data_IF_045074172083
#
_entry.id   IF_045074172083
#
_cell.length_a   1.000
_cell.length_b   1.000
_cell.length_c   1.000
_cell.angle_alpha   90.00
_cell.angle_beta   90.00
_cell.angle_gamma   90.00
#
_symmetry.space_group_name_H-M   'P 1'
#
loop_
_entity.id
_entity.type
_entity.pdbx_description
1 polymer ?
#
# COMPACT_ATOMS: atom_id res chain seq x y z
N UNK A 1 -0.90 -11.69 20.37
CA UNK A 1 0.45 -12.45 20.39
C UNK A 1 0.35 -13.49 19.13
N UNK A 2 -0.60 -14.73 19.45
CA UNK A 2 0.01 -16.04 18.41
C UNK A 2 -0.70 -15.61 16.94
N UNK A 3 -1.48 -14.83 16.82
CA UNK A 3 -1.65 -14.21 15.39
C UNK A 3 -0.80 -13.70 14.74
N UNK A 4 -0.02 -12.63 15.43
CA UNK A 4 0.96 -12.22 14.82
C UNK A 4 2.17 -12.66 14.70
N UNK A 5 2.50 -13.58 15.37
CA UNK A 5 3.24 -14.96 15.13
C UNK A 5 2.78 -15.71 13.59
N UNK A 6 2.05 -15.98 13.90
CA UNK A 6 1.45 -16.75 12.52
C UNK A 6 1.85 -16.19 11.14
N UNK A 7 1.16 -14.52 11.44
CA UNK A 7 1.23 -13.35 9.98
C UNK A 7 2.97 -13.40 9.54
N UNK A 8 3.86 -13.68 10.82
CA UNK A 8 5.41 -13.37 10.25
C UNK A 8 5.88 -14.42 9.94
N UNK A 9 5.38 -15.98 10.57
CA UNK A 9 6.04 -17.14 9.94
C UNK A 9 5.05 -17.24 8.58
N UNK A 10 4.21 -16.94 8.01
CA UNK A 10 3.60 -17.10 6.65
C UNK A 10 4.10 -16.45 5.57
N UNK A 11 4.86 -14.68 5.99
CA UNK A 11 5.58 -14.03 5.33
C UNK A 11 6.97 -14.37 5.21
N UNK A 12 7.55 -15.06 5.83
CA UNK A 12 9.00 -15.75 6.04
C UNK A 12 8.61 -16.82 4.98
N UNK A 13 8.20 -17.82 5.03
CA UNK A 13 8.17 -18.97 4.31
C UNK A 13 7.45 -18.53 2.98
N UNK A 14 7.00 -17.44 2.36
CA UNK A 14 6.74 -17.31 1.57
C UNK A 14 7.95 -16.48 1.01
N UNK A 15 8.84 -15.54 1.90
CA UNK A 15 9.79 -15.23 1.45
C UNK A 15 11.01 -16.11 0.91
N UNK A 16 10.66 -17.17 1.69
CA UNK A 16 12.11 -18.61 1.50
C UNK A 16 11.39 -19.16 0.21
N UNK A 17 10.36 -19.54 -0.25
CA UNK A 17 9.59 -20.53 -1.21
C UNK A 17 9.65 -19.72 -2.75
N UNK A 18 10.26 -18.69 -3.24
CA UNK A 18 9.54 -18.12 -4.33
C UNK A 18 11.44 -17.84 -4.42
N UNK A 19 11.83 -18.84 -5.68
CA UNK A 19 13.13 -18.39 -6.30
C UNK A 19 13.55 -17.21 -6.95
N UNK A 20 12.49 -16.43 -7.98
CA UNK A 20 12.34 -15.22 -8.57
C UNK A 20 12.32 -13.96 -8.05
N UNK A 21 11.47 -14.07 -6.41
CA UNK A 21 11.34 -12.81 -6.33
C UNK A 21 12.83 -12.14 -5.26
N UNK A 22 13.12 -10.67 -5.61
CA UNK A 22 14.03 -10.15 -5.44
C UNK A 22 13.16 -9.78 -3.97
N UNK A 23 12.90 -10.67 -2.96
CA UNK A 23 12.66 -10.73 -1.56
C UNK A 23 12.69 -8.98 -0.78
N UNK A 24 13.49 -8.91 -1.24
CA UNK A 24 14.09 -7.38 -0.31
C UNK A 24 13.49 -6.01 -0.64
N UNK A 25 13.04 -5.77 -2.44
CA UNK A 25 12.58 -4.83 -2.87
C UNK A 25 11.02 -5.09 -2.28
N UNK A 26 9.96 -6.04 -2.00
CA UNK A 26 8.74 -6.18 -0.92
C UNK A 26 9.15 -5.75 0.09
N UNK A 27 9.84 -5.95 1.20
CA UNK A 27 10.55 -5.59 2.26
C UNK A 27 10.54 -3.87 2.42
N UNK A 28 11.51 -3.55 1.72
CA UNK A 28 11.88 -1.95 1.22
C UNK A 28 10.35 -1.12 0.86
N UNK A 29 9.45 -1.61 0.23
CA UNK A 29 9.07 -1.37 -0.24
C UNK A 29 7.55 -0.92 0.87
N UNK A 30 6.97 -2.19 1.86
CA UNK A 30 5.87 -2.06 2.72
C UNK A 30 6.78 -1.35 3.78
N UNK A 31 8.20 -1.50 4.05
CA UNK A 31 8.70 -0.41 5.26
C UNK A 31 8.55 1.29 5.37
N UNK A 32 8.90 1.39 4.03
CA UNK A 32 8.99 3.15 3.39
C UNK A 32 7.42 3.00 3.47
N UNK A 33 6.43 2.04 2.63
CA UNK A 33 5.34 2.87 2.54
C UNK A 33 4.02 2.75 3.90
N UNK A 34 4.44 1.75 4.74
CA UNK A 34 3.90 1.69 6.02
C UNK A 34 4.70 2.88 6.70
N UNK A 35 6.06 3.11 7.06
CA UNK A 35 6.33 4.63 7.29
C UNK A 35 5.68 5.46 6.89
N UNK A 36 5.56 5.94 5.69
CA UNK A 36 5.19 7.44 4.85
C UNK A 36 3.70 6.93 5.72
N UNK A 37 2.64 6.20 5.67
CA UNK A 37 1.24 6.21 6.28
C UNK A 37 0.38 6.87 7.30
N UNK A 38 1.93 6.18 8.40
CA UNK A 38 2.50 6.51 9.44
C UNK A 38 2.08 7.62 9.77
N UNK A 39 3.61 8.42 9.08
CA UNK A 39 3.58 9.64 9.31
C UNK A 39 2.79 10.79 8.56
N UNK A 40 2.20 10.52 7.69
CA UNK A 40 0.92 11.25 7.29
C UNK A 40 -0.69 11.09 8.32
N UNK A 41 -0.72 9.73 8.45
CA UNK A 41 -1.59 9.91 10.24
C UNK A 41 -1.30 10.54 11.14
N UNK A 42 -0.21 10.62 11.41
CA UNK A 42 0.59 11.71 12.31
C UNK A 42 0.70 13.25 12.20
N UNK A 43 0.80 13.54 10.94
CA UNK A 43 0.95 15.16 10.71
C UNK A 43 -0.35 15.68 10.97
N UNK A 44 0.19 17.05 11.12
CA UNK A 44 -1.61 17.90 11.59
C UNK A 44 -1.59 18.65 10.44
N UNK A 45 -0.98 18.70 9.38
CA UNK A 45 -0.72 19.70 8.11
C UNK A 45 -2.22 19.09 7.08
N UNK A 46 -2.49 19.90 6.41
CA UNK A 46 -4.08 19.05 5.69
C UNK A 46 -3.68 18.92 4.32
N UNK A 47 -4.28 17.56 4.02
CA UNK A 47 -4.14 16.68 3.10
C UNK A 47 -3.17 17.37 1.70
N UNK A 48 -3.87 18.37 1.25
CA UNK A 48 -3.01 19.38 0.16
C UNK A 48 -2.05 20.31 0.86
N UNK A 49 -2.19 20.67 1.60
CA UNK A 49 -0.53 21.46 2.05
C UNK A 49 0.49 20.29 2.68
N UNK A 50 0.17 19.14 2.83
CA UNK A 50 1.09 18.18 3.22
C UNK A 50 1.61 17.65 1.97
N UNK A 51 0.87 17.60 0.88
CA UNK A 51 1.69 16.85 -0.62
C UNK A 51 2.17 17.88 -1.13
N UNK A 52 1.82 19.23 -0.79
CA UNK A 52 2.69 19.82 -1.49
C UNK A 52 3.65 19.90 -1.36
N UNK A 53 4.12 20.11 0.10
CA UNK A 53 5.62 19.60 0.79
C UNK A 53 6.14 18.69 0.32
N UNK A 54 5.77 17.53 0.23
CA UNK A 54 6.49 16.46 0.07
C UNK A 54 7.12 16.25 -1.59
N UNK A 55 5.88 16.95 -2.28
CA UNK A 55 5.97 17.15 -3.56
C UNK A 55 7.39 17.91 -3.73
N UNK A 56 7.32 19.42 -2.82
CA UNK A 56 8.92 20.13 -2.94
C UNK A 56 9.80 19.82 -2.41
N UNK A 57 9.41 19.01 -1.85
CA UNK A 57 10.89 17.97 -0.82
C UNK A 57 11.34 17.18 -2.38
N UNK A 58 10.85 16.42 -2.79
CA UNK A 58 10.83 15.18 -3.58
C UNK A 58 11.40 15.90 -4.77
N UNK A 59 10.67 17.02 -5.00
CA UNK A 59 11.52 17.89 -6.26
C UNK A 59 13.01 18.30 -5.99
N UNK A 60 13.61 19.37 -4.96
CA UNK A 60 14.35 19.37 -4.40
C UNK A 60 15.79 18.14 -4.50
N UNK A 61 15.55 17.32 -3.95
CA UNK A 61 16.04 15.96 -3.75
C UNK A 61 16.36 15.30 -5.53
N UNK A 62 15.36 15.34 -6.40
CA UNK A 62 14.99 14.87 -7.46
C UNK A 62 16.56 15.72 -8.40
N UNK A 63 16.53 17.36 -8.13
CA UNK A 63 16.84 17.70 -8.59
C UNK A 63 18.70 17.87 -8.02
N UNK A 64 18.95 17.38 -6.99
CA UNK A 64 20.38 17.17 -6.41
C UNK A 64 20.70 15.59 -7.11
N UNK A 65 19.77 14.61 -7.25
CA UNK A 65 19.81 13.52 -7.23
C UNK A 65 20.48 13.49 -8.98
N UNK A 66 20.21 14.51 -10.05
CA UNK A 66 20.63 14.44 -11.31
C UNK A 66 22.16 15.20 -11.33
N UNK A 67 21.98 16.04 -10.35
CA UNK A 67 23.19 16.75 -10.37
C UNK A 67 25.07 15.41 -9.65
N UNK A 68 24.57 15.02 -8.96
CA UNK A 68 25.23 14.05 -7.95
C UNK A 68 25.82 12.75 -8.93
N UNK A 69 24.26 11.95 -9.74
CA UNK A 69 25.07 10.96 -10.27
C UNK A 69 24.62 11.44 -11.87
N UNK A 70 24.45 12.83 -12.62
CA UNK A 70 24.75 12.72 -14.03
C UNK A 70 23.78 12.11 -14.79
N UNK A 71 22.47 12.03 -13.91
CA UNK A 71 21.85 11.56 -14.20
C UNK A 71 21.14 12.45 -15.80
N UNK A 72 20.97 11.63 -17.01
CA UNK A 72 20.41 12.04 -18.50
C UNK A 72 18.79 12.76 -17.99
N UNK A 73 17.83 13.58 -18.19
CA UNK A 73 17.04 14.23 -18.20
C UNK A 73 16.38 13.65 -19.15
N UNK A 74 15.82 12.78 -19.49
CA UNK A 74 14.86 12.74 -21.21
C UNK A 74 13.96 14.19 -21.01
N UNK A 75 14.85 15.01 -21.87
CA UNK A 75 13.65 16.47 -22.48
C UNK A 75 12.57 16.19 -23.13
N UNK A 76 11.39 16.80 -22.55
CA UNK A 76 9.98 16.53 -23.46
C UNK A 76 10.64 17.24 -24.85
N UNK A 77 9.73 15.60 -25.24
CA UNK A 77 9.89 15.42 -27.00
C UNK A 77 9.86 16.25 -27.57
N UNK A 78 9.66 16.64 -28.98
CA UNK A 78 9.34 17.50 -29.71
C UNK A 78 8.54 17.64 -30.27
N UNK A 79 7.39 16.00 -29.73
CA UNK A 79 6.29 15.93 -29.61
C UNK A 79 5.19 16.59 -28.44
N UNK A 80 4.08 17.38 -28.82
CA UNK A 80 3.74 18.02 -28.09
C UNK A 80 2.62 17.15 -27.47
N UNK A 81 2.37 16.30 -28.21
CA UNK A 81 1.27 15.48 -27.61
C UNK A 81 1.70 14.14 -26.60
N UNK A 82 2.66 13.79 -26.17
CA UNK A 82 3.53 13.16 -25.16
C UNK A 82 3.49 13.64 -24.35
N UNK A 83 4.42 15.39 -24.26
CA UNK A 83 4.26 16.13 -23.32
C UNK A 83 2.95 16.30 -22.35
N UNK A 84 1.77 16.58 -23.52
CA UNK A 84 0.32 16.43 -22.95
C UNK A 84 0.03 15.27 -21.71
N UNK A 85 0.52 14.20 -22.40
CA UNK A 85 0.07 12.88 -21.96
C UNK A 85 0.87 12.43 -20.37
N UNK A 86 2.33 13.43 -20.78
CA UNK A 86 2.87 13.11 -19.18
C UNK A 86 2.70 13.60 -17.71
N UNK A 87 1.39 15.20 -18.46
CA UNK A 87 1.22 16.31 -17.57
C UNK A 87 -0.06 15.53 -17.07
N UNK A 88 -0.81 15.25 -17.71
CA UNK A 88 -2.46 13.96 -17.38
C UNK A 88 -1.34 13.16 -16.35
N UNK A 89 -0.88 12.20 -16.58
CA UNK A 89 -0.34 11.11 -15.83
C UNK A 89 -0.49 11.80 -14.69
N UNK A 90 0.20 12.50 -14.46
CA UNK A 90 0.65 13.81 -13.08
C UNK A 90 -0.53 13.43 -12.57
N UNK A 91 -1.10 14.26 -13.19
CA UNK A 91 -2.93 14.74 -12.68
C UNK A 91 -3.51 13.40 -12.09
N UNK A 92 -3.54 12.53 -12.67
CA UNK A 92 -4.12 11.33 -12.75
C UNK A 92 -3.69 10.51 -11.23
N UNK A 93 -2.35 10.76 -11.25
CA UNK A 93 -1.57 10.15 -10.34
C UNK A 93 -2.24 10.92 -8.80
N UNK A 94 -2.01 12.42 -8.84
CA UNK A 94 -2.16 12.92 -7.41
C UNK A 94 -3.56 12.84 -7.12
N UNK A 95 -4.75 12.73 -7.77
CA UNK A 95 -5.86 12.63 -7.44
C UNK A 95 -6.10 11.47 -6.58
N UNK A 96 -5.87 10.60 -6.84
CA UNK A 96 -5.94 9.54 -5.56
C UNK A 96 -4.99 9.33 -4.57
N UNK A 97 -3.90 9.97 -4.60
CA UNK A 97 -2.69 10.58 -3.24
C UNK A 97 -3.63 11.47 -2.74
N UNK A 98 -4.02 12.51 -3.18
CA UNK A 98 -5.09 13.47 -2.48
C UNK A 98 -5.85 12.82 -1.46
N UNK A 99 -6.99 12.02 -2.11
CA UNK A 99 -7.71 10.93 -1.65
C UNK A 99 -7.59 10.52 -0.35
N UNK A 100 -6.71 9.52 -1.10
CA UNK A 100 -5.67 8.75 0.31
C UNK A 100 -5.26 9.61 1.89
N UNK A 101 -4.41 10.80 1.09
CA UNK A 101 -3.69 11.78 2.64
C UNK A 101 -5.26 12.35 3.16
N UNK A 102 -5.74 12.38 2.82
CA UNK A 102 -7.98 12.79 3.36
C UNK A 102 -8.18 11.80 4.03
N UNK A 103 -8.03 10.43 3.41
CA UNK A 103 -9.05 9.35 3.74
C UNK A 103 -7.57 8.62 5.15
N UNK A 104 -6.61 9.26 5.00
CA UNK A 104 -5.84 8.47 6.41
C UNK A 104 -5.92 9.19 7.75
N UNK A 105 -6.40 10.18 7.54
CA UNK A 105 -6.45 11.40 8.64
C UNK A 105 -7.83 10.94 9.60
N UNK A 106 -8.79 10.15 9.10
CA UNK A 106 -10.32 9.89 9.52
C UNK A 106 -10.45 8.20 9.67
N UNK A 107 -9.74 7.68 9.37
CA UNK A 107 -9.70 6.14 9.24
C UNK A 107 -8.83 5.62 10.01
N UNK A 108 -8.98 4.53 11.05
CA UNK A 108 -8.25 3.20 11.92
C UNK A 108 -6.82 3.36 11.18
N UNK A 109 -5.47 2.75 11.67
CA UNK A 109 -4.07 2.79 10.67
C UNK A 109 -4.60 1.15 10.31
N UNK A 110 -5.15 0.29 11.02
CA UNK A 110 -5.13 -0.92 10.56
C UNK A 110 -6.38 -1.03 9.38
N UNK A 111 -7.73 0.24 9.06
CA UNK A 111 -8.40 -0.29 8.22
C UNK A 111 -7.40 0.62 6.88
N UNK A 112 -6.26 1.88 6.84
CA UNK A 112 -5.97 2.37 5.70
C UNK A 112 -5.18 0.44 5.11
N UNK A 113 -4.30 -0.19 6.19
CA UNK A 113 -3.91 -1.68 5.75
C UNK A 113 -4.19 -1.80 4.77
N UNK A 114 -5.96 -2.21 5.13
CA UNK A 114 -6.76 -3.32 4.23
C UNK A 114 -7.10 -2.57 3.19
N UNK A 115 -7.52 -1.26 3.00
CA UNK A 115 -7.87 -0.34 1.71
C UNK A 115 -6.56 -0.38 0.85
N UNK A 116 -5.32 -0.89 1.55
CA UNK A 116 -4.57 -0.74 0.15
C UNK A 116 -4.23 -2.48 -0.58
N UNK A 117 -4.43 -3.26 0.19
CA UNK A 117 -5.14 -4.63 -0.92
C UNK A 117 -5.78 -4.41 -2.06
N UNK A 118 -6.43 -2.85 -2.38
CA UNK A 118 -7.30 -3.16 -3.63
C UNK A 118 -6.33 -2.61 -4.69
N UNK A 119 -5.44 -1.81 -4.11
CA UNK A 119 -4.13 -1.44 -5.48
C UNK A 119 -3.54 -2.67 -6.33
N UNK A 120 -2.95 -3.59 -5.38
CA UNK A 120 -2.49 -4.53 -6.03
C UNK A 120 -3.76 -5.66 -6.68
N UNK A 121 -4.90 -5.53 -6.29
CA UNK A 121 -6.19 -6.48 -6.99
C UNK A 121 -6.35 -5.55 -7.98
N UNK A 122 -6.51 -4.32 -8.16
CA UNK A 122 -6.53 -3.32 -9.34
C UNK A 122 -5.40 -4.05 -10.75
N UNK A 123 -4.21 -3.61 -10.29
CA UNK A 123 -3.11 -4.38 -11.13
C UNK A 123 -3.57 -5.96 -11.49
N UNK A 124 -3.82 -6.40 -10.97
CA UNK A 124 -3.72 -8.32 -11.16
C UNK A 124 -5.07 -8.55 -11.86
N UNK A 125 -6.26 -7.20 -11.36
CA UNK A 125 -7.07 -7.75 -12.38
C UNK A 125 -7.02 -6.99 -13.79
N UNK A 126 -6.24 -5.77 -13.83
CA UNK A 126 -5.81 -5.56 -15.22
C UNK A 126 -4.91 -5.82 -15.99
N UNK A 127 -3.68 -6.84 -15.70
CA UNK A 127 -3.14 -7.63 -16.08
C UNK A 127 -3.82 -8.43 -16.73
N UNK A 128 -4.95 -9.21 -15.65
CA UNK A 128 -5.47 -10.57 -16.93
C UNK A 128 -6.25 -10.11 -17.47
N UNK A 129 -7.57 -9.06 -17.17
CA UNK A 129 -8.21 -8.68 -17.72
C UNK A 129 -7.87 -7.95 -19.26
N UNK A 130 -7.01 -6.98 -19.46
CA UNK A 130 -6.46 -6.15 -20.29
C UNK A 130 -5.48 -6.36 -20.84
N UNK A 131 -4.25 -7.21 -20.31
CA UNK A 131 -3.11 -7.50 -20.68
C UNK A 131 -3.20 -8.88 -21.31
N UNK A 132 -4.09 -10.09 -20.75
CA UNK A 132 -4.70 -11.46 -20.87
C UNK A 132 -3.26 -12.13 -20.43
N UNK A 133 -2.66 -11.58 -19.53
CA UNK A 133 -1.42 -12.59 -18.68
C UNK A 133 -1.62 -13.58 -18.18
N UNK A 134 -0.97 -14.78 -18.66
CA UNK A 134 -0.93 -15.95 -18.03
C UNK A 134 -0.59 -16.46 -16.79
N UNK A 135 -1.42 -16.44 -15.94
CA UNK A 135 -0.80 -16.80 -14.36
C UNK A 135 -0.41 -18.09 -13.97
N UNK A 136 0.65 -17.93 -13.92
CA UNK A 136 1.41 -18.81 -13.20
C UNK A 136 1.06 -19.95 -12.12
N UNK A 137 0.73 -21.53 -12.36
CA UNK A 137 0.39 -22.04 -11.13
C UNK A 137 1.14 -21.68 -9.74
N UNK A 138 2.02 -21.13 -9.62
CA UNK A 138 2.62 -21.02 -8.23
C UNK A 138 2.06 -19.80 -8.08
N UNK A 139 2.13 -18.63 -8.41
CA UNK A 139 1.69 -17.25 -9.04
C UNK A 139 -0.07 -17.17 -7.83
N UNK A 140 -0.59 -18.06 -8.77
CA UNK A 140 -2.19 -18.39 -8.19
C UNK A 140 -2.17 -18.77 -6.78
N UNK A 141 -1.46 -20.07 -7.01
CA UNK A 141 -1.64 -20.65 -4.97
C UNK A 141 -1.36 -19.90 -3.86
N UNK A 142 -0.30 -18.97 -4.24
CA UNK A 142 0.24 -18.20 -3.29
C UNK A 142 -0.34 -16.74 -2.90
N UNK A 143 -1.41 -16.32 -3.70
CA UNK A 143 -2.82 -15.20 -3.73
C UNK A 143 -3.86 -16.22 -3.22
N UNK A 144 -3.75 -17.54 -3.10
CA UNK A 144 -4.73 -17.92 -2.32
C UNK A 144 -4.20 -18.60 -1.21
N UNK A 145 -3.25 -18.55 -1.07
CA UNK A 145 -2.45 -19.15 0.40
C UNK A 145 -2.71 -17.70 1.59
N UNK A 146 -2.07 -16.46 0.73
CA UNK A 146 -2.09 -15.09 1.01
C UNK A 146 -3.61 -14.83 1.65
N UNK A 147 -4.55 -15.01 0.88
CA UNK A 147 -5.87 -14.81 0.50
C UNK A 147 -6.45 -15.37 2.10
N UNK A 148 -6.43 -16.72 2.34
CA UNK A 148 -7.24 -17.31 3.44
C UNK A 148 -6.19 -17.09 4.35
N UNK A 149 -5.09 -17.15 4.48
CA UNK A 149 -4.62 -16.44 5.63
C UNK A 149 -5.08 -15.10 6.75
N UNK A 150 -5.25 -14.22 5.50
CA UNK A 150 -6.01 -13.09 5.84
C UNK A 150 -7.25 -13.26 5.90
N UNK A 151 -8.30 -13.91 5.61
CA UNK A 151 -9.70 -13.94 5.95
C UNK A 151 -9.94 -14.60 6.95
N UNK A 152 -8.46 -16.05 7.41
CA UNK A 152 -8.65 -15.98 8.91
C UNK A 152 -8.21 -15.08 9.76
N UNK A 153 -7.47 -14.28 10.17
CA UNK A 153 -7.51 -13.00 10.61
C UNK A 153 -8.44 -12.22 11.00
N UNK A 154 -9.11 -11.68 9.91
CA UNK A 154 -10.30 -11.33 9.68
C UNK A 154 -11.42 -11.88 10.67
N UNK A 155 -11.35 -12.94 10.36
CA UNK A 155 -12.42 -13.42 11.07
C UNK A 155 -12.20 -13.49 12.51
N UNK A 156 -11.00 -13.79 12.94
CA UNK A 156 -9.95 -13.66 14.29
C UNK A 156 -10.65 -12.16 15.14
N UNK A 157 -10.04 -11.42 14.09
CA UNK A 157 -10.40 -9.90 14.97
C UNK A 157 -12.00 -9.65 14.85
N UNK A 158 -12.66 -10.15 14.27
CA UNK A 158 -13.91 -10.19 14.29
C UNK A 158 -14.93 -10.76 15.50
N UNK A 159 -14.33 -12.06 15.55
CA UNK A 159 -14.74 -13.03 17.19
C UNK A 159 -13.95 -12.50 18.36
N UNK A 160 -13.04 -11.71 18.40
CA UNK A 160 -12.38 -11.09 19.57
C UNK A 160 -13.27 -9.85 19.88
N UNK A 161 -13.43 -8.73 18.78
CA UNK A 161 -13.93 -7.98 18.95
C UNK A 161 -16.03 -8.53 19.71
N UNK A 162 -16.45 -9.03 18.70
CA UNK A 162 -17.77 -9.67 19.16
C UNK A 162 -17.74 -10.18 20.57
N UNK A 163 -16.70 -11.13 21.23
CA UNK A 163 -16.73 -11.25 22.67
C UNK A 163 -16.34 -10.35 23.75
N UNK A 164 -15.46 -9.21 23.40
CA UNK A 164 -15.41 -8.35 24.04
C UNK A 164 -16.62 -7.21 24.67
N UNK A 165 -17.36 -7.26 23.35
CA UNK A 165 -18.51 -6.49 23.65
C UNK A 165 -19.75 -7.20 24.07
N UNK A 166 -19.73 -8.19 23.82
CA UNK A 166 -20.52 -9.19 24.82
C UNK A 166 -19.87 -9.38 26.25
N UNK A 167 -19.09 -9.04 26.65
CA UNK A 167 -18.60 -9.53 28.25
C UNK A 167 -18.77 -8.27 28.67
N UNK A 168 -18.33 -6.74 27.89
CA UNK A 168 -19.06 -5.45 28.79
C UNK A 168 -20.30 -5.15 29.11
N UNK A 169 -21.00 -5.84 27.89
CA UNK A 169 -22.63 -5.65 28.10
C UNK A 169 -23.21 -6.20 29.40
N UNK A 170 -22.53 -7.64 29.75
CA UNK A 170 -22.69 -8.36 30.66
C UNK A 170 -22.34 -7.96 32.06
N UNK A 171 -20.95 -7.03 32.15
CA UNK A 171 -20.68 -6.29 32.97
C UNK A 171 -21.46 -5.45 33.80
N UNK A 172 -21.70 -4.56 32.93
CA UNK A 172 -22.46 -3.63 32.67
C UNK A 172 -24.66 -4.03 33.15
N UNK A 173 -24.72 -5.17 33.22
CA UNK A 173 -25.93 -5.51 33.63
C UNK A 173 -25.88 -6.21 35.24
N UNK A 174 -25.09 -6.26 35.65
CA UNK A 174 -24.91 -6.55 37.01
C UNK A 174 -23.57 -5.72 38.08
N UNK A 175 -23.94 -4.80 37.67
CA UNK A 175 -23.77 -3.24 38.38
C UNK A 175 -25.56 -2.32 38.84
#
# INVERSE_FOLDING_TARGET
MLSTIVALSSVVSLVLLSENLNHWTYLLIATTWGSYTYLKKTTSLDAVSGLFLETLFLSAFLTLAIWAFNLTIIQPNESPYQNLLILLAGVVSVTPLLMFSFATNKIPLSATGFLQFILPLTLFSIGIIFYEQTIPKLSLALLMATASILAILLAYDLSTATSLNAKKIRDEKHL
#
